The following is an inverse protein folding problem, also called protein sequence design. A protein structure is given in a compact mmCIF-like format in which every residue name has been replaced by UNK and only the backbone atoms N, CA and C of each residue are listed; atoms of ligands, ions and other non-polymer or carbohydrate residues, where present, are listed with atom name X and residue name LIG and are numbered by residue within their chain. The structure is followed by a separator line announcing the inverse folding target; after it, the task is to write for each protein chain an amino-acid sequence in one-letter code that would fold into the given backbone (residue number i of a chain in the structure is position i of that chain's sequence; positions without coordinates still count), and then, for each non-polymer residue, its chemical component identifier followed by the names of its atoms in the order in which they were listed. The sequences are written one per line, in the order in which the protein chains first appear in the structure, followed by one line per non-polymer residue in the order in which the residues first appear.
data_IF_373676727585
#
_entry.id   IF_373676727585
#
_cell.length_a   1.000
_cell.length_b   1.000
_cell.length_c   1.000
_cell.angle_alpha   90.00
_cell.angle_beta   90.00
_cell.angle_gamma   90.00
#
_symmetry.space_group_name_H-M   'P 1'
#
loop_
_entity.id
_entity.type
_entity.pdbx_description
1 polymer ?
#
# COMPACT_ATOMS: atom_id res chain seq x y z
N UNK A 1 19.71 9.08 1.28
CA UNK A 1 19.55 8.78 0.45
C UNK A 1 17.80 9.77 0.73
N UNK A 2 17.79 10.66 -0.53
CA UNK A 2 16.82 10.95 -0.70
C UNK A 2 15.12 10.43 -1.14
N UNK A 3 14.28 10.44 -1.61
CA UNK A 3 12.98 10.05 -2.02
C UNK A 3 13.45 9.77 -3.10
N UNK A 4 13.37 11.19 -4.24
CA UNK A 4 14.04 10.65 -5.53
C UNK A 4 15.03 10.29 -5.60
N UNK A 5 16.05 9.76 -4.83
CA UNK A 5 17.26 8.86 -5.35
C UNK A 5 16.86 7.25 -4.67
N UNK A 6 16.00 7.39 -3.74
CA UNK A 6 15.38 5.79 -3.45
C UNK A 6 14.33 5.52 -4.78
N UNK A 7 13.77 6.71 -5.12
CA UNK A 7 12.94 6.07 -6.34
C UNK A 7 13.43 5.70 -7.64
N UNK A 8 14.41 5.98 -7.95
CA UNK A 8 15.64 5.87 -9.00
C UNK A 8 16.19 4.24 -8.47
N UNK A 9 16.70 4.49 -7.45
CA UNK A 9 17.36 3.06 -7.20
C UNK A 9 16.41 2.10 -7.19
N UNK A 10 15.42 2.39 -6.79
CA UNK A 10 14.62 0.89 -6.86
C UNK A 10 14.23 0.73 -7.78
N UNK A 11 14.11 1.00 -8.55
CA UNK A 11 13.97 0.51 -10.20
C UNK A 11 15.15 -0.19 -10.40
N UNK A 12 16.72 0.06 -10.26
CA UNK A 12 17.57 -0.41 -11.01
C UNK A 12 17.95 -1.82 -10.69
N UNK A 13 18.85 -2.47 -11.49
CA UNK A 13 19.04 -3.74 -11.52
C UNK A 13 20.03 -4.63 -10.70
N UNK A 14 20.26 -3.80 -9.30
CA UNK A 14 20.79 -4.13 -8.57
C UNK A 14 19.86 -4.53 -7.03
N UNK A 15 19.77 -5.48 -6.72
CA UNK A 15 18.29 -6.21 -5.67
C UNK A 15 18.78 -5.70 -4.66
N UNK A 16 20.09 -5.33 -3.75
CA UNK A 16 20.80 -5.38 -2.67
C UNK A 16 20.37 -3.96 -2.50
N UNK A 17 20.63 -2.72 -3.43
CA UNK A 17 20.66 -1.44 -3.63
C UNK A 17 19.20 -1.52 -3.38
N UNK A 18 18.22 -1.94 -4.22
CA UNK A 18 16.64 -1.92 -4.44
C UNK A 18 16.07 -1.81 -3.08
N UNK A 19 16.61 -3.28 -2.50
CA UNK A 19 15.76 -3.48 -1.03
C UNK A 19 16.50 -1.92 0.32
N UNK A 20 17.55 -1.59 -0.09
CA UNK A 20 18.14 -0.42 0.72
C UNK A 20 16.88 0.95 0.50
N UNK A 21 16.78 0.96 -0.89
CA UNK A 21 15.79 2.11 -1.55
C UNK A 21 14.52 1.71 -0.58
N UNK A 22 13.92 0.14 -0.97
CA UNK A 22 12.80 0.44 -0.17
C UNK A 22 12.73 0.79 1.20
N UNK A 23 13.23 0.43 2.18
CA UNK A 23 13.85 0.53 3.81
C UNK A 23 13.63 2.40 3.66
N UNK A 24 14.30 3.04 2.64
CA UNK A 24 14.75 4.33 2.60
C UNK A 24 12.92 5.30 2.39
N UNK A 25 12.45 4.43 1.52
CA UNK A 25 11.27 5.04 1.36
C UNK A 25 9.84 5.14 2.41
N UNK A 26 9.78 3.94 2.79
CA UNK A 26 8.82 3.42 3.94
C UNK A 26 9.57 4.85 5.17
N UNK A 27 10.75 4.62 5.38
CA UNK A 27 11.09 5.64 6.57
C UNK A 27 10.55 7.51 5.97
N UNK A 28 10.67 7.78 5.10
CA UNK A 28 10.19 8.72 4.56
C UNK A 28 8.53 9.14 4.75
N UNK A 29 7.95 7.89 4.23
CA UNK A 29 6.83 7.92 3.89
C UNK A 29 6.18 7.79 5.30
N UNK A 30 6.87 7.36 5.98
CA UNK A 30 5.96 7.19 7.85
C UNK A 30 5.88 8.34 8.37
N UNK A 31 6.88 9.27 8.10
CA UNK A 31 7.13 10.63 8.79
C UNK A 31 6.03 11.88 8.27
N UNK A 32 5.20 11.86 9.24
CA UNK A 32 4.00 13.39 8.85
C UNK A 32 4.60 14.61 9.32
N UNK A 33 6.05 15.03 9.71
CA UNK A 33 6.31 15.77 10.47
C UNK A 33 5.81 16.07 11.75
N UNK A 34 4.92 15.70 11.96
CA UNK A 34 4.15 16.27 13.35
C UNK A 34 4.12 15.13 14.63
N UNK A 35 4.57 15.23 15.44
CA UNK A 35 4.66 13.97 16.53
C UNK A 35 3.88 13.63 16.95
N UNK A 36 2.91 14.15 17.17
CA UNK A 36 1.41 13.75 17.20
C UNK A 36 0.75 12.64 16.50
N UNK A 37 1.08 13.06 15.20
CA UNK A 37 0.36 12.04 14.39
C UNK A 37 1.50 10.96 13.92
N UNK A 38 2.64 10.75 14.25
CA UNK A 38 3.93 9.68 14.37
C UNK A 38 3.54 9.18 15.33
N UNK A 39 3.34 9.35 16.37
CA UNK A 39 2.88 8.47 17.42
C UNK A 39 1.76 7.48 17.44
N UNK A 40 0.41 8.21 16.71
CA UNK A 40 -0.66 7.95 16.58
C UNK A 40 -0.44 6.98 15.63
N UNK A 41 0.63 6.82 14.50
CA UNK A 41 0.85 5.82 13.66
C UNK A 41 1.27 4.94 14.36
N UNK A 42 2.68 4.76 15.02
CA UNK A 42 2.93 3.90 16.11
C UNK A 42 2.40 3.21 16.73
N UNK A 43 1.32 4.16 17.34
CA UNK A 43 -0.02 3.13 18.48
C UNK A 43 -1.01 2.31 17.49
N UNK A 44 -1.62 2.74 16.13
CA UNK A 44 -1.90 2.25 15.51
C UNK A 44 -1.38 0.88 14.88
N UNK A 45 -0.41 0.60 14.36
CA UNK A 45 0.96 -0.33 13.75
C UNK A 45 0.96 -1.63 15.15
N UNK A 46 0.79 -0.48 16.33
CA UNK A 46 0.94 -1.65 17.63
C UNK A 46 -0.29 -2.25 17.88
N UNK A 47 -1.53 -2.05 17.71
CA UNK A 47 -3.02 -2.16 17.71
C UNK A 47 -3.24 -3.37 16.58
N UNK A 48 -2.57 -3.12 15.43
CA UNK A 48 -2.21 -4.01 14.00
C UNK A 48 -1.84 -5.35 14.86
N UNK A 49 -0.58 -5.42 15.42
CA UNK A 49 0.31 -6.66 15.58
C UNK A 49 -0.82 -7.19 16.76
N UNK A 50 -1.43 -6.28 17.55
CA UNK A 50 -1.96 -7.21 18.99
C UNK A 50 -3.57 -7.58 18.58
N UNK A 51 -3.50 -7.47 17.25
CA UNK A 51 -5.04 -7.96 16.48
C UNK A 51 -6.29 -7.42 17.01
N UNK A 52 -6.05 -6.05 17.20
CA UNK A 52 -7.09 -5.21 18.31
C UNK A 52 -7.44 -4.10 16.55
N UNK A 53 -7.85 -4.72 15.53
CA UNK A 53 -8.34 -3.84 14.73
C UNK A 53 -9.70 -2.57 14.71
N UNK A 54 -10.67 -2.68 15.55
CA UNK A 54 -11.41 -1.37 15.86
C UNK A 54 -10.71 -0.62 16.15
N UNK A 55 -9.37 -0.44 17.40
CA UNK A 55 -8.57 -0.02 17.96
C UNK A 55 -7.62 0.88 17.09
N UNK A 56 -6.99 0.18 16.27
CA UNK A 56 -6.42 0.32 14.68
C UNK A 56 -7.48 1.32 13.93
N UNK A 57 -8.31 1.01 13.69
CA UNK A 57 -9.55 2.05 12.49
C UNK A 57 -9.37 3.33 13.14
N UNK A 58 -9.78 3.13 14.91
CA UNK A 58 -9.85 5.04 15.36
C UNK A 58 -8.66 5.81 15.24
N UNK A 59 -7.34 5.17 15.55
CA UNK A 59 -6.22 5.77 15.70
C UNK A 59 -6.25 6.10 14.20
N UNK A 60 -5.76 5.29 13.18
CA UNK A 60 -5.70 5.83 11.69
C UNK A 60 -6.57 6.98 11.12
N UNK A 61 -7.87 6.92 11.75
CA UNK A 61 -8.86 8.06 11.26
C UNK A 61 -8.84 9.03 11.90
N UNK A 62 -8.35 9.16 13.43
CA UNK A 62 -8.14 10.18 13.92
C UNK A 62 -6.55 10.66 12.95
N UNK A 63 -5.27 10.23 12.59
CA UNK A 63 -4.74 10.57 11.49
C UNK A 63 -5.25 11.16 10.94
N UNK A 64 -5.68 10.62 10.11
CA UNK A 64 -6.23 11.67 8.51
C UNK A 64 -7.15 12.74 8.95
N UNK A 65 -7.77 12.56 10.07
CA UNK A 65 -8.45 14.16 10.41
C UNK A 65 -7.61 15.10 11.26
N UNK A 66 -6.39 14.57 11.62
CA UNK A 66 -5.59 15.41 11.98
C UNK A 66 -4.58 16.12 10.94
N UNK A 67 -4.46 14.91 9.85
CA UNK A 67 -3.56 15.23 8.70
C UNK A 67 -3.82 14.81 7.35
N UNK A 68 -4.97 15.06 6.59
CA UNK A 68 -5.33 14.55 5.74
C UNK A 68 -4.68 14.98 4.73
N UNK A 69 -3.63 15.36 4.69
CA UNK A 69 -2.69 15.35 3.60
C UNK A 69 -1.14 14.05 3.41
N UNK A 70 -1.57 13.71 4.79
CA UNK A 70 -0.40 12.72 5.21
C UNK A 70 -1.09 11.23 4.52
N UNK A 71 -0.54 11.35 3.07
CA UNK A 71 -0.57 9.63 2.51
C UNK A 71 -0.58 8.46 3.08
N UNK A 72 0.17 8.11 4.09
CA UNK A 72 -0.06 6.81 5.17
C UNK A 72 -0.83 6.27 6.14
N UNK A 73 -1.43 7.86 6.31
CA UNK A 73 -3.11 7.80 7.32
C UNK A 73 -3.83 6.80 6.43
N UNK A 74 -4.41 7.37 5.36
CA UNK A 74 -4.94 6.65 4.76
C UNK A 74 -4.53 5.20 4.42
N UNK A 75 -3.06 5.04 3.57
CA UNK A 75 -2.88 3.77 3.50
C UNK A 75 -2.66 2.64 4.44
N UNK A 76 -2.35 3.02 5.84
CA UNK A 76 -2.54 2.38 7.15
C UNK A 76 -4.16 1.61 7.28
N UNK A 77 -5.30 2.64 7.61
CA UNK A 77 -6.24 2.56 7.44
C UNK A 77 -6.94 1.41 6.18
N UNK A 78 -6.17 1.70 4.89
CA UNK A 78 -6.99 0.83 4.19
C UNK A 78 -6.46 -0.82 4.34
N UNK A 79 -5.24 -0.88 5.05
CA UNK A 79 -5.16 -2.47 5.38
C UNK A 79 -5.28 -2.71 6.55
N UNK A 80 -6.03 -2.09 7.30
CA UNK A 80 -7.37 -2.13 8.66
C UNK A 80 -8.81 -2.78 7.88
N UNK A 81 -9.31 -1.84 6.72
CA UNK A 81 -10.42 -2.30 6.50
C UNK A 81 -10.07 -3.53 5.73
N UNK A 82 -8.79 -3.56 4.76
CA UNK A 82 -8.64 -5.07 3.82
C UNK A 82 -8.88 -6.36 4.99
N UNK A 83 -8.03 -6.36 5.85
CA UNK A 83 -7.98 -7.20 6.91
C UNK A 83 -9.04 -7.61 7.74
N UNK A 84 -10.00 -6.66 7.42
CA UNK A 84 -11.29 -6.57 7.91
C UNK A 84 -12.43 -7.33 6.82
N UNK A 85 -12.14 -7.42 5.50
CA UNK A 85 -13.10 -7.66 4.33
C UNK A 85 -14.15 -6.41 4.16
N UNK A 86 -13.53 -5.24 4.15
CA UNK A 86 -14.62 -4.30 3.95
C UNK A 86 -13.16 -3.52 2.91
N UNK A 87 -13.23 -4.38 1.63
CA UNK A 87 -13.05 -3.96 0.54
C UNK A 87 -12.92 -2.90 -0.33
N UNK A 88 -14.63 -2.73 -0.31
CA UNK A 88 -14.97 -0.93 -0.78
C UNK A 88 -14.31 0.02 -0.17
N UNK A 89 -14.05 0.10 0.67
CA UNK A 89 -13.49 1.01 1.91
C UNK A 89 -12.06 1.05 1.85
N UNK A 90 -11.13 -0.26 1.58
CA UNK A 90 -9.65 -0.47 1.32
C UNK A 90 -9.46 0.16 0.45
N UNK A 91 -10.23 0.16 -0.70
CA UNK A 91 -9.78 0.67 -2.14
C UNK A 91 -10.00 2.10 -1.65
N UNK A 92 -10.90 2.69 -1.84
CA UNK A 92 -11.07 4.10 -1.10
C UNK A 92 -10.52 4.71 -0.80
N UNK A 93 -9.23 4.23 0.46
CA UNK A 93 -7.90 4.85 0.97
C UNK A 93 -7.35 4.81 0.35
N UNK A 94 -6.75 3.72 -0.52
CA UNK A 94 -6.07 3.28 -1.50
C UNK A 94 -5.91 4.35 -2.54
N UNK A 95 -6.79 4.98 -3.20
CA UNK A 95 -6.96 6.06 -3.71
C UNK A 95 -6.60 7.14 -3.29
N UNK A 96 -6.81 7.43 -2.00
CA UNK A 96 -6.57 8.83 -1.47
C UNK A 96 -5.33 8.74 -0.99
N UNK A 97 -4.44 7.24 -0.84
CA UNK A 97 -2.92 7.48 -0.43
C UNK A 97 -2.82 7.84 -2.05
N UNK A 98 -2.92 7.01 -2.95
CA UNK A 98 -2.46 7.22 -4.70
C UNK A 98 -2.40 8.78 -5.11
N UNK A 99 -3.77 9.60 -4.64
CA UNK A 99 -3.75 10.77 -4.86
C UNK A 99 -2.25 11.72 -4.31
N UNK A 100 -2.20 11.32 -2.93
CA UNK A 100 -1.30 11.74 -2.65
C UNK A 100 0.65 11.06 -2.76
N UNK A 101 0.66 10.05 -3.02
CA UNK A 101 1.59 9.98 -3.33
C UNK A 101 1.31 8.64 -4.54
N UNK A 102 1.42 8.82 -5.52
CA UNK A 102 1.54 8.24 -6.99
C UNK A 102 2.74 7.26 -6.93
N UNK A 103 3.60 6.85 -6.71
CA UNK A 103 4.67 5.93 -6.40
C UNK A 103 4.60 5.57 -5.42
N UNK A 104 3.43 5.09 -4.36
CA UNK A 104 3.00 4.19 -3.42
C UNK A 104 2.67 3.25 -3.54
N UNK A 105 4.07 1.98 -3.92
CA UNK A 105 3.62 0.85 -4.38
C UNK A 105 3.00 -0.65 -3.23
N UNK A 106 3.03 0.07 -2.48
CA UNK A 106 2.15 -0.50 -1.08
C UNK A 106 0.66 -0.42 -1.20
N UNK A 107 0.50 1.18 -1.69
CA UNK A 107 -1.22 1.04 -2.03
C UNK A 107 -1.44 0.47 -3.39
N UNK A 108 -0.72 0.53 -4.22
CA UNK A 108 -1.39 -0.15 -5.55
C UNK A 108 -1.16 -1.67 -5.48
N UNK A 109 -0.44 -2.10 -4.86
CA UNK A 109 -0.20 -3.62 -4.67
C UNK A 109 -1.64 -4.23 -3.62
N UNK A 110 -2.06 -3.46 -2.48
CA UNK A 110 -3.01 -3.34 -1.95
C UNK A 110 -4.43 -2.90 -2.02
N UNK A 111 -4.59 -2.00 -3.51
CA UNK A 111 -5.69 -1.75 -4.07
C UNK A 111 -6.20 -3.29 -5.25
N UNK A 112 -4.90 -4.14 -5.60
CA UNK A 112 -5.25 -5.14 -6.02
C UNK A 112 -5.45 -6.16 -5.69
N UNK A 113 -4.86 -6.46 -4.39
CA UNK A 113 -5.61 -7.32 -3.57
C UNK A 113 -6.91 -7.11 -3.09
N UNK A 114 -7.27 -5.80 -3.22
CA UNK A 114 -8.91 -5.31 -2.85
C UNK A 114 -9.37 -6.55 -4.10
N UNK A 115 -9.45 -5.89 -5.45
CA UNK A 115 -9.65 -6.31 -6.58
C UNK A 115 -9.86 -7.93 -6.92
N UNK A 116 -8.71 -8.65 -6.61
CA UNK A 116 -8.39 -9.88 -6.49
C UNK A 116 -9.69 -10.59 -5.62
N UNK A 117 -9.45 -10.24 -4.03
CA UNK A 117 -10.57 -10.65 -3.51
C UNK A 117 -12.40 -10.15 -3.72
N UNK A 118 -12.55 -9.40 -4.93
CA UNK A 118 -13.87 -8.85 -5.12
C UNK A 118 -13.47 -9.75 -6.87
N UNK A 119 -12.79 -10.89 -7.40
CA UNK A 119 -13.25 -11.01 -8.09
C UNK A 119 -12.74 -10.39 -9.59
N UNK A 120 -11.85 -9.04 -9.42
CA UNK A 120 -11.86 -8.31 -10.48
C UNK A 120 -10.66 -8.30 -10.56
N UNK A 121 -10.33 -9.27 -11.56
CA UNK A 121 -8.78 -9.94 -11.77
C UNK A 121 -8.10 -8.82 -13.04
N UNK A 122 -8.86 -8.32 -13.72
CA UNK A 122 -8.06 -7.36 -14.72
C UNK A 122 -7.76 -6.51 -14.07
N UNK A 123 -8.52 -5.41 -13.30
CA UNK A 123 -8.18 -4.63 -12.86
C UNK A 123 -7.24 -4.43 -11.95
N UNK A 124 -6.98 -5.83 -11.08
CA UNK A 124 -6.24 -6.03 -9.83
C UNK A 124 -4.40 -6.71 -10.89
N UNK A 125 -4.77 -7.05 -11.87
CA UNK A 125 -3.46 -7.09 -12.90
C UNK A 125 -2.81 -5.93 -13.35
N UNK A 126 -3.92 -4.74 -13.58
CA UNK A 126 -3.29 -3.26 -14.04
C UNK A 126 -2.47 -2.30 -12.63
N UNK A 127 -3.04 -2.96 -11.68
CA UNK A 127 -2.68 -2.32 -10.42
C UNK A 127 -1.22 -3.10 -10.21
N UNK A 128 -1.05 -4.28 -9.97
CA UNK A 128 0.43 -5.18 -9.54
C UNK A 128 1.23 -4.61 -11.00
N UNK A 129 0.95 -4.48 -12.47
CA UNK A 129 1.46 -3.72 -13.28
C UNK A 129 2.18 -2.22 -12.59
N UNK A 130 1.29 -1.84 -11.99
CA UNK A 130 1.85 -0.45 -11.76
C UNK A 130 2.83 -0.09 -10.78
N UNK A 131 2.36 -1.36 -9.51
CA UNK A 131 3.41 -1.71 -8.32
C UNK A 131 4.89 -1.97 -9.45
N UNK A 132 5.03 -2.35 -10.20
CA UNK A 132 6.01 -3.41 -10.43
C UNK A 132 6.75 -2.11 -11.23
N UNK A 133 6.51 -1.08 -12.24
CA UNK A 133 6.71 0.01 -12.31
C UNK A 133 7.83 0.78 -11.64
N UNK A 134 6.73 1.08 -10.25
CA UNK A 134 8.13 1.77 -9.63
C UNK A 134 8.81 0.59 -8.77
N UNK A 135 8.43 -0.82 -8.51
CA UNK A 135 9.47 -1.65 -7.56
C UNK A 135 9.47 -2.41 -8.46
N UNK A 136 10.09 -2.59 -9.12
CA UNK A 136 10.01 -3.86 -9.87
C UNK A 136 10.91 -5.31 -9.51
N UNK A 137 11.42 -5.27 -8.03
CA UNK A 137 11.73 -6.41 -7.51
C UNK A 137 11.24 -6.80 -5.87
N UNK A 138 9.92 -6.22 -6.24
CA UNK A 138 8.65 -6.43 -5.43
C UNK A 138 7.93 -7.88 -5.75
N UNK A 139 8.44 -9.02 -5.00
CA UNK A 139 8.43 -10.60 -5.26
C UNK A 139 6.39 -10.40 -5.19
N UNK A 140 6.02 -9.78 -4.30
CA UNK A 140 4.64 -10.18 -3.89
C UNK A 140 3.77 -9.73 -5.04
N UNK A 141 3.84 -8.29 -6.07
CA UNK A 141 3.51 -8.18 -6.51
C UNK A 141 3.56 -9.00 -8.25
N UNK A 142 4.53 -9.45 -8.36
CA UNK A 142 5.04 -10.23 -9.34
C UNK A 142 4.16 -11.51 -9.35
N UNK A 143 4.20 -11.84 -7.93
CA UNK A 143 3.24 -13.32 -8.15
C UNK A 143 1.90 -13.44 -8.01
N UNK A 144 1.35 -12.45 -7.17
CA UNK A 144 -0.16 -11.76 -7.40
C UNK A 144 -0.46 -11.41 -8.80
N UNK A 145 0.24 -10.98 -9.62
CA UNK A 145 0.29 -10.31 -10.96
C UNK A 145 -0.08 -11.70 -11.73
N UNK A 146 0.94 -12.52 -11.58
CA UNK A 146 0.61 -14.18 -12.57
C UNK A 146 -0.74 -14.56 -12.05
N UNK A 147 -1.17 -14.13 -10.57
CA UNK A 147 -2.35 -15.25 -9.86
C UNK A 147 -3.35 -14.65 -10.70
N UNK A 148 -3.49 -13.04 -10.89
CA UNK A 148 -4.50 -12.32 -11.54
C UNK A 148 -4.79 -12.47 -12.90
N UNK A 149 -3.48 -12.55 -13.26
CA UNK A 149 -3.30 -13.35 -15.19
C UNK A 149 -4.37 -14.60 -15.30
N UNK A 150 -3.73 -15.39 -14.49
CA UNK A 150 -4.17 -16.45 -14.46
C UNK A 150 -5.33 -17.02 -14.20
N UNK A 151 -5.95 -16.32 -13.05
CA UNK A 151 -7.43 -16.23 -12.52
C UNK A 151 -8.80 -15.47 -14.02
N UNK A 152 -8.05 -14.25 -14.63
CA UNK A 152 -8.71 -13.73 -15.77
C UNK A 152 -8.64 -14.47 -16.87
N UNK A 153 -7.75 -15.11 -17.32
CA UNK A 153 -7.74 -16.07 -18.45
C UNK A 153 -9.04 -17.00 -18.05
N UNK A 154 -9.13 -17.92 -16.75
CA UNK A 154 -10.03 -19.06 -16.62
C UNK A 154 -11.14 -18.46 -16.91
N UNK A 155 -11.78 -16.96 -16.45
CA UNK A 155 -12.81 -16.33 -16.64
C UNK A 155 -13.23 -15.84 -17.99
N UNK A 156 -12.49 -15.54 -18.90
CA UNK A 156 -12.48 -15.18 -20.12
C UNK A 156 -14.03 -16.00 -21.10
N UNK A 157 -14.82 -16.64 -20.11
CA UNK A 157 -15.68 -17.16 -20.97
C UNK A 157 -16.53 -16.07 -20.18
N UNK A 158 -16.53 -15.34 -19.42
CA UNK A 158 -17.72 -14.69 -18.53
C UNK A 158 -17.41 -13.00 -19.16
#
# INVERSE_FOLDING_TARGET
MTEGEALSAIRGNDPALAAKAETALWQVWCRSGIREVDLLLRQGIEAIERQEPEEALALFTRIIERAPDFAEGWNKRATVRYLAEDYAGSIADCEETLARNPYHFGALSGQGLCHMALGQYREAAALFRRALDVHPHLTSARHNLAAALSEAAKGNGH
#
